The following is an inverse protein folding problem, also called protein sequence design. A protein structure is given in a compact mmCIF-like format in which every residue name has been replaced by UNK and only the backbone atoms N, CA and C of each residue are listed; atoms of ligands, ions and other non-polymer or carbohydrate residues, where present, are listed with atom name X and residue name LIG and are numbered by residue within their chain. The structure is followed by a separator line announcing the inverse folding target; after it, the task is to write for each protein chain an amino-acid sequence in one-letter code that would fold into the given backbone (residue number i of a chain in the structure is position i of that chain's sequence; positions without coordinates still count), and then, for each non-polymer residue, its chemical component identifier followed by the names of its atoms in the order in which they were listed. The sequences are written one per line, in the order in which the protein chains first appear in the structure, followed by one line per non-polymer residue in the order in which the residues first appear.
data_IF_886057964668
#
_entry.id   IF_886057964668
#
_cell.length_a   1.000
_cell.length_b   1.000
_cell.length_c   1.000
_cell.angle_alpha   90.00
_cell.angle_beta   90.00
_cell.angle_gamma   90.00
#
_symmetry.space_group_name_H-M   'P 1'
#
loop_
_entity.id
_entity.type
_entity.pdbx_description
1 polymer ?
#
# COMPACT_ATOMS: atom_id res chain seq x y z
N UNK A 1 18.10 -12.76 18.39
CA UNK A 1 17.60 -13.49 17.62
C UNK A 1 16.08 -13.13 18.03
N UNK A 2 16.20 -13.18 19.26
CA UNK A 2 14.29 -12.72 20.19
C UNK A 2 13.83 -11.62 19.60
N UNK A 3 14.92 -10.72 19.36
CA UNK A 3 14.58 -8.92 19.01
C UNK A 3 14.14 -9.51 17.57
N UNK A 4 14.78 -9.50 16.29
CA UNK A 4 14.26 -10.28 14.87
C UNK A 4 13.38 -10.24 15.41
N UNK A 5 12.64 -11.49 15.84
CA UNK A 5 11.25 -12.11 16.12
C UNK A 5 10.44 -11.18 16.36
N UNK A 6 10.64 -9.68 17.33
CA UNK A 6 9.81 -9.30 17.96
C UNK A 6 9.48 -8.13 16.91
N UNK A 7 10.76 -7.56 16.12
CA UNK A 7 10.43 -6.32 15.57
C UNK A 7 9.76 -6.93 13.99
N UNK A 8 9.72 -8.04 13.36
CA UNK A 8 8.78 -8.69 12.47
C UNK A 8 7.51 -8.97 13.05
N UNK A 9 7.27 -9.20 14.37
CA UNK A 9 5.99 -9.04 14.80
C UNK A 9 4.83 -8.03 14.84
N UNK A 10 5.59 -6.62 15.21
CA UNK A 10 5.38 -5.82 15.07
C UNK A 10 4.90 -5.44 13.31
N UNK A 11 6.39 -5.24 12.95
CA UNK A 11 5.51 -5.23 11.27
C UNK A 11 4.58 -5.90 11.02
N UNK A 12 4.14 -7.59 11.46
CA UNK A 12 3.15 -7.94 10.67
C UNK A 12 1.96 -7.25 11.24
N UNK A 13 2.02 -6.51 12.47
CA UNK A 13 0.08 -6.44 13.29
C UNK A 13 0.36 -5.02 12.34
N UNK A 14 1.18 -4.30 12.54
CA UNK A 14 1.28 -2.91 11.27
C UNK A 14 0.91 -3.51 10.16
N UNK A 15 1.28 -3.87 9.13
CA UNK A 15 1.19 -4.70 8.08
C UNK A 15 -0.76 -4.75 7.88
N UNK A 16 -1.03 -5.29 8.99
CA UNK A 16 -2.62 -6.17 8.83
C UNK A 16 -3.64 -4.82 8.98
N UNK A 17 -3.00 -4.11 10.04
CA UNK A 17 -4.01 -2.59 10.44
C UNK A 17 -3.98 -1.74 8.57
N UNK A 18 -2.70 -1.71 8.12
CA UNK A 18 -2.48 -1.12 7.12
C UNK A 18 -3.43 -1.70 5.76
N UNK A 19 -3.38 -2.79 5.91
CA UNK A 19 -3.93 -3.88 4.60
C UNK A 19 -5.40 -3.45 4.89
N UNK A 20 -5.82 -3.84 6.50
CA UNK A 20 -7.45 -3.29 6.51
C UNK A 20 -8.05 -2.36 6.23
N UNK A 21 -7.51 -0.72 6.24
CA UNK A 21 -7.45 0.72 5.88
C UNK A 21 -7.28 0.52 4.12
N UNK A 22 -6.15 -0.09 3.72
CA UNK A 22 -6.07 0.10 2.19
C UNK A 22 -7.30 -0.85 1.78
N UNK A 23 -7.63 -2.05 2.32
CA UNK A 23 -9.32 -2.43 1.86
C UNK A 23 -10.09 -1.90 1.95
N UNK A 24 -10.77 -1.05 2.71
CA UNK A 24 -11.57 0.26 3.06
C UNK A 24 -11.53 1.17 1.97
N UNK A 25 -10.52 1.78 1.70
CA UNK A 25 -9.97 2.72 0.56
C UNK A 25 -10.12 2.70 -0.66
N UNK A 26 -10.17 1.14 -1.34
CA UNK A 26 -10.26 0.84 -2.30
C UNK A 26 -11.37 0.75 -2.88
N UNK A 27 -12.30 -0.30 -1.87
CA UNK A 27 -13.57 -0.17 -1.98
C UNK A 27 -14.33 1.00 -2.37
N UNK A 28 -13.87 1.89 -1.18
CA UNK A 28 -14.85 2.92 -1.28
C UNK A 28 -14.02 3.96 -2.84
N UNK A 29 -12.65 4.09 -3.14
CA UNK A 29 -12.34 4.10 -4.67
C UNK A 29 -13.17 3.56 -5.60
N UNK A 30 -13.48 2.11 -5.73
CA UNK A 30 -14.74 1.97 -6.77
C UNK A 30 -16.06 2.31 -6.78
N UNK A 31 -16.43 3.53 -6.17
CA UNK A 31 -17.76 4.28 -6.09
C UNK A 31 -17.29 5.58 -6.51
N UNK A 32 -16.12 6.16 -5.81
CA UNK A 32 -15.13 7.82 -6.24
C UNK A 32 -13.73 7.39 -6.90
N UNK A 33 -13.83 7.07 -7.84
CA UNK A 33 -12.91 6.58 -8.51
C UNK A 33 -11.31 7.82 -9.16
N UNK A 34 -12.11 9.25 -9.07
CA UNK A 34 -11.01 9.97 -9.06
C UNK A 34 -11.10 10.66 -7.72
N UNK A 35 -11.40 9.98 -6.65
CA UNK A 35 -11.33 10.70 -5.42
C UNK A 35 -9.35 10.90 -5.05
N UNK A 36 -8.79 12.08 -4.99
CA UNK A 36 -7.51 12.51 -5.08
C UNK A 36 -7.38 11.72 -3.54
N UNK A 37 -8.29 12.44 -2.96
CA UNK A 37 -8.10 11.65 -0.79
C UNK A 37 -7.42 10.36 -0.83
N UNK A 38 -8.53 9.74 -1.51
CA UNK A 38 -8.79 7.89 -1.39
C UNK A 38 -7.20 7.43 -1.75
N UNK A 39 -7.17 8.15 -3.61
CA UNK A 39 -5.82 7.57 -3.94
C UNK A 39 -4.40 8.47 -3.10
N UNK A 40 -4.42 9.48 -2.51
CA UNK A 40 -3.31 9.73 -1.12
C UNK A 40 -3.62 8.84 -0.32
N UNK A 41 -4.24 8.19 0.40
CA UNK A 41 -4.53 7.72 1.49
C UNK A 41 -3.94 6.31 0.95
N UNK A 42 -4.65 5.43 0.01
CA UNK A 42 -3.81 3.88 -0.50
C UNK A 42 -2.66 3.89 -0.80
N UNK A 43 -2.22 5.09 -1.47
CA UNK A 43 -0.26 5.74 -1.73
C UNK A 43 0.73 5.77 -0.47
N UNK A 44 0.24 6.21 0.43
CA UNK A 44 0.74 6.29 2.04
C UNK A 44 0.66 4.56 2.48
N UNK A 45 -0.71 4.13 2.23
CA UNK A 45 -0.22 2.85 3.01
C UNK A 45 1.05 1.47 2.35
N UNK A 46 0.45 1.92 0.91
CA UNK A 46 1.52 1.03 0.29
C UNK A 46 3.12 1.38 0.26
N UNK A 47 3.53 3.00 0.39
CA UNK A 47 4.75 3.63 0.62
C UNK A 47 5.10 2.96 2.19
N UNK A 48 4.31 2.82 3.07
CA UNK A 48 4.67 2.92 4.17
C UNK A 48 5.11 0.95 4.67
N UNK A 49 4.32 0.59 3.85
CA UNK A 49 4.59 -1.07 3.51
C UNK A 49 6.18 -1.61 3.03
N UNK A 50 5.97 -0.30 1.90
CA UNK A 50 7.42 -0.28 0.65
C UNK A 50 8.53 -0.08 1.83
N UNK A 51 8.61 1.16 2.47
CA UNK A 51 9.78 1.45 3.63
C UNK A 51 10.03 0.21 4.11
N UNK A 52 9.31 0.25 5.14
CA UNK A 52 9.30 -1.09 6.34
C UNK A 52 9.67 -2.39 5.62
N UNK A 53 8.99 -3.04 4.80
CA UNK A 53 10.20 -4.33 3.69
C UNK A 53 11.44 -3.95 3.17
N UNK A 54 11.86 -2.99 2.81
CA UNK A 54 13.13 -2.18 2.41
C UNK A 54 13.65 -2.49 3.61
N UNK A 55 13.72 -1.77 4.60
CA UNK A 55 14.32 -2.12 5.92
C UNK A 55 14.63 -3.29 6.11
N UNK A 56 13.71 -3.94 6.27
CA UNK A 56 13.81 -5.25 7.00
C UNK A 56 14.50 -6.27 5.97
N UNK A 57 14.68 -5.69 4.75
CA UNK A 57 14.93 -6.18 3.57
C UNK A 57 14.82 -7.40 2.86
N UNK A 58 13.21 -7.24 2.98
CA UNK A 58 11.98 -7.79 2.74
C UNK A 58 11.98 -8.11 0.94
N UNK A 59 13.12 -8.15 0.12
CA UNK A 59 13.25 -7.73 -0.84
C UNK A 59 12.13 -8.23 -1.79
N UNK A 60 11.10 -9.50 -2.10
CA UNK A 60 10.26 -9.76 -2.48
C UNK A 60 8.81 -8.75 -2.22
N UNK A 61 8.71 -8.71 -0.92
CA UNK A 61 7.57 -7.77 -0.37
C UNK A 61 7.67 -6.35 -0.76
N UNK A 62 9.32 -5.63 -1.15
CA UNK A 62 9.40 -4.11 -1.27
C UNK A 62 9.39 -4.33 -2.58
N UNK A 63 9.37 -5.46 -3.61
CA UNK A 63 8.87 -4.94 -4.62
C UNK A 63 7.38 -5.22 -5.25
N UNK A 64 6.81 -5.95 -4.36
CA UNK A 64 4.89 -5.58 -4.75
C UNK A 64 4.57 -4.34 -4.08
N UNK A 65 5.30 -4.07 -3.40
CA UNK A 65 4.58 -2.71 -2.72
C UNK A 65 5.48 -1.46 -3.73
N UNK A 66 6.38 -1.71 -4.13
CA UNK A 66 6.92 -0.55 -5.14
C UNK A 66 6.03 -0.29 -6.81
N UNK A 67 6.13 -2.04 -6.84
CA UNK A 67 4.94 -2.35 -8.12
C UNK A 67 3.60 -1.48 -8.10
N UNK A 68 2.79 -1.40 -6.40
CA UNK A 68 1.69 -1.09 -6.10
C UNK A 68 1.97 0.82 -6.33
N UNK A 69 2.93 1.43 -5.70
CA UNK A 69 3.40 2.31 -5.55
C UNK A 69 3.49 3.42 -7.08
N UNK A 70 4.05 2.37 -8.15
CA UNK A 70 4.01 2.97 -9.12
C UNK A 70 2.58 3.29 -9.97
N UNK A 71 1.86 2.11 -10.22
CA UNK A 71 0.76 2.16 -10.34
C UNK A 71 -0.35 3.13 -9.51
N UNK A 72 0.00 3.85 -8.44
CA UNK A 72 -0.97 4.65 -7.68
C UNK A 72 -0.40 5.68 -8.36
N UNK A 73 1.02 6.08 -8.55
CA UNK A 73 1.95 7.54 -9.00
C UNK A 73 1.09 7.60 -10.40
N UNK A 74 1.10 6.59 -11.37
CA UNK A 74 0.36 7.02 -12.37
C UNK A 74 -1.01 7.75 -12.42
N UNK A 75 -2.35 6.57 -11.28
CA UNK A 75 -3.37 7.10 -11.15
C UNK A 75 -3.50 8.67 -10.78
N UNK A 76 -2.75 8.86 -9.34
CA UNK A 76 -2.73 10.16 -8.98
C UNK A 76 -2.11 11.29 -9.76
N UNK A 77 -1.32 11.00 -11.08
CA UNK A 77 -1.14 12.24 -11.51
C UNK A 77 -1.57 12.17 -13.06
N UNK A 78 -2.52 11.58 -13.09
CA UNK A 78 -3.73 11.40 -14.41
C UNK A 78 -3.38 10.71 -15.30
N UNK A 79 -2.06 9.94 -15.93
CA UNK A 79 -1.40 9.08 -16.47
C UNK A 79 -2.12 7.44 -16.91
N UNK A 80 -2.96 7.38 -15.46
CA UNK A 80 -3.60 6.15 -15.57
C UNK A 80 -4.96 6.46 -15.26
N UNK A 81 -6.21 5.99 -15.80
CA UNK A 81 -7.40 6.06 -15.28
C UNK A 81 -7.90 4.55 -14.72
N UNK A 82 -8.43 4.71 -13.75
CA UNK A 82 -9.25 3.23 -12.81
C UNK A 82 -9.98 2.96 -14.00
N UNK A 83 -9.69 1.66 -14.36
CA UNK A 83 -10.78 0.66 -14.98
C UNK A 83 -12.12 0.69 -14.15
N UNK A 84 -13.32 -0.17 -14.93
CA UNK A 84 -14.10 -0.23 -13.81
C UNK A 84 -14.27 -1.82 -13.62
N UNK A 85 -15.03 -1.83 -12.19
CA UNK A 85 -14.76 -3.11 -12.10
C UNK A 85 -15.24 -4.26 -12.45
N UNK A 86 -14.60 -5.45 -12.88
CA UNK A 86 -15.27 -6.49 -13.80
C UNK A 86 -16.06 -7.11 -12.87
#
# INVERSE_FOLDING_TARGET
MEDMDEIVREFLVESHENLDQLDQDLVALESEPGSRSLIASVFRTIHTIKGTSGFLAFSRLERVAHAGENLLVELRDGRRSMDQAT
#
